data_IF_459175468142
#
_entry.id   IF_459175468142
#
_cell.length_a   1.000
_cell.length_b   1.000
_cell.length_c   1.000
_cell.angle_alpha   90.00
_cell.angle_beta   90.00
_cell.angle_gamma   90.00
#
_symmetry.space_group_name_H-M   'P 1'
#
loop_
_entity.id
_entity.type
_entity.pdbx_description
1 polymer ?
#
# COMPACT_ATOMS: atom_id res chain seq x y z
N UNK A 1 -52.00 37.01 -21.60
CA UNK A 1 -50.95 36.02 -20.69
C UNK A 1 -50.18 34.98 -21.85
N UNK A 2 -48.67 35.04 -21.51
CA UNK A 2 -47.80 35.00 -22.53
C UNK A 2 -46.93 34.28 -21.37
N UNK A 3 -47.00 33.05 -20.89
CA UNK A 3 -45.79 32.60 -20.28
C UNK A 3 -44.42 32.41 -20.95
N UNK A 4 -43.31 32.60 -20.91
CA UNK A 4 -41.93 32.07 -21.10
C UNK A 4 -41.55 31.01 -20.42
N UNK A 5 -41.02 29.99 -21.48
CA UNK A 5 -40.98 28.72 -21.10
C UNK A 5 -39.51 29.02 -20.46
N UNK A 6 -39.05 28.60 -19.51
CA UNK A 6 -37.60 28.68 -19.10
C UNK A 6 -36.80 27.01 -19.32
N UNK A 7 -35.68 27.45 -19.81
CA UNK A 7 -34.85 26.13 -20.55
C UNK A 7 -34.25 25.39 -18.97
N UNK A 8 -35.22 24.33 -18.97
CA UNK A 8 -34.39 23.20 -18.31
C UNK A 8 -32.84 23.22 -18.68
N UNK A 9 -32.26 23.79 -17.16
CA UNK A 9 -30.83 22.98 -16.93
C UNK A 9 -30.57 21.61 -16.96
N UNK A 10 -29.63 21.32 -17.99
CA UNK A 10 -29.33 20.07 -18.06
C UNK A 10 -28.46 19.86 -16.83
N UNK A 11 -28.77 19.18 -16.14
CA UNK A 11 -27.79 18.32 -14.76
C UNK A 11 -27.03 17.46 -15.49
N UNK A 12 -25.87 17.22 -15.73
CA UNK A 12 -24.99 16.78 -16.67
C UNK A 12 -25.16 15.45 -15.68
N UNK A 13 -25.77 14.00 -16.52
CA UNK A 13 -25.76 12.90 -15.24
C UNK A 13 -24.31 12.49 -15.27
N UNK A 14 -23.71 11.98 -14.34
CA UNK A 14 -22.76 11.33 -13.03
C UNK A 14 -22.68 10.47 -14.68
N UNK A 15 -21.89 10.57 -15.89
CA UNK A 15 -21.83 9.19 -16.99
C UNK A 15 -20.44 7.78 -16.15
N UNK A 16 -20.62 7.02 -16.45
CA UNK A 16 -19.90 5.94 -16.44
C UNK A 16 -18.16 6.89 -16.54
N UNK A 17 -17.90 7.46 -17.02
CA UNK A 17 -16.89 8.26 -17.08
C UNK A 17 -15.99 8.93 -15.74
N UNK A 18 -17.41 9.12 -14.78
CA UNK A 18 -16.93 9.80 -13.27
C UNK A 18 -16.29 8.67 -12.62
N UNK A 19 -16.76 6.94 -12.82
CA UNK A 19 -16.63 6.08 -11.91
C UNK A 19 -15.09 5.83 -12.86
N UNK A 20 -14.60 5.77 -13.72
CA UNK A 20 -13.27 5.29 -14.79
C UNK A 20 -11.97 6.26 -14.33
N UNK A 21 -12.52 7.32 -14.33
CA UNK A 21 -11.56 8.22 -13.43
C UNK A 21 -11.06 8.29 -12.04
N UNK A 22 -11.51 7.94 -11.35
CA UNK A 22 -11.32 7.51 -9.90
C UNK A 22 -10.39 6.25 -9.83
N UNK A 23 -11.12 5.41 -10.67
CA UNK A 23 -10.13 3.68 -10.43
C UNK A 23 -9.41 3.49 -10.19
N UNK A 24 -8.22 4.39 -10.59
CA UNK A 24 -6.42 4.57 -10.86
C UNK A 24 -6.30 5.26 -9.26
N UNK A 25 -6.76 5.69 -8.44
CA UNK A 25 -6.70 6.45 -7.32
C UNK A 25 -6.87 5.49 -6.22
N UNK A 26 -7.82 4.97 -6.21
CA UNK A 26 -8.62 3.61 -5.35
C UNK A 26 -7.97 2.75 -5.38
N UNK A 27 -7.19 2.62 -6.72
CA UNK A 27 -6.44 1.12 -6.41
C UNK A 27 -5.39 1.37 -5.94
N UNK A 28 -4.57 2.35 -6.11
CA UNK A 28 -3.49 3.29 -4.99
C UNK A 28 -3.85 3.34 -3.80
N UNK A 29 -4.89 3.68 -3.54
CA UNK A 29 -5.27 3.75 -2.09
C UNK A 29 -5.91 2.54 -1.23
N UNK A 30 -6.30 1.19 -1.79
CA UNK A 30 -6.68 -0.05 -1.78
C UNK A 30 -5.11 -0.50 -1.25
N UNK A 31 -4.10 -0.23 -2.29
CA UNK A 31 -2.71 -0.77 -2.59
C UNK A 31 -1.96 -0.63 -1.63
N UNK A 32 -2.21 0.98 -1.28
CA UNK A 32 -1.23 1.45 0.27
C UNK A 32 -1.84 0.96 1.69
N UNK A 33 -3.27 0.83 1.50
CA UNK A 33 -3.58 0.20 2.82
C UNK A 33 -3.26 -1.24 3.25
N UNK A 34 -3.71 -1.79 1.94
CA UNK A 34 -3.67 -3.78 2.22
C UNK A 34 -2.13 -4.19 1.47
N UNK A 35 -1.06 -3.76 1.11
CA UNK A 35 0.05 -4.05 0.69
C UNK A 35 0.36 -4.96 -0.06
N UNK A 36 -0.84 -5.34 -0.93
CA UNK A 36 -1.20 -6.36 -1.86
C UNK A 36 -1.47 -6.40 -2.86
N UNK A 37 -0.95 -6.49 -4.31
CA UNK A 37 -2.15 -6.13 -5.57
C UNK A 37 -3.15 -6.57 -5.56
N UNK A 38 -2.95 -8.15 -5.46
CA UNK A 38 -3.82 -8.65 -5.65
C UNK A 38 -5.11 -8.58 -4.75
N UNK A 39 -5.40 -8.17 -3.34
CA UNK A 39 -5.58 -7.93 -2.48
C UNK A 39 -6.71 -6.66 -2.78
N UNK A 40 -5.90 -5.66 -3.34
CA UNK A 40 -6.65 -4.24 -3.21
C UNK A 40 -7.02 -4.06 -5.05
N UNK A 41 -6.94 -5.08 -5.74
CA UNK A 41 -7.88 -5.44 -6.64
C UNK A 41 -9.19 -6.01 -6.46
N UNK A 42 -8.90 -6.75 -6.03
CA UNK A 42 -10.37 -7.61 -5.26
C UNK A 42 -11.13 -6.91 -4.17
N UNK A 43 -10.31 -6.14 -3.56
CA UNK A 43 -11.34 -4.70 -2.75
C UNK A 43 -11.82 -3.70 -3.60
N UNK A 44 -10.99 -3.60 -4.64
CA UNK A 44 -12.03 -2.92 -6.00
C UNK A 44 -13.05 -3.08 -6.96
N UNK A 45 -12.91 -4.77 -6.86
CA UNK A 45 -13.89 -5.41 -7.60
C UNK A 45 -15.33 -5.67 -6.31
N UNK A 46 -15.26 -5.68 -5.46
CA UNK A 46 -15.96 -5.48 -4.37
C UNK A 46 -16.54 -4.42 -4.45
N UNK A 47 -15.94 -3.02 -4.05
CA UNK A 47 -16.51 -1.85 -4.03
C UNK A 47 -17.30 -1.47 -5.41
N UNK A 48 -16.88 -2.05 -6.16
CA UNK A 48 -17.87 -1.58 -7.87
C UNK A 48 -18.98 -2.67 -7.72
N UNK A 49 -18.78 -3.71 -7.10
CA UNK A 49 -19.70 -4.56 -7.32
C UNK A 49 -20.78 -3.94 -6.31
N UNK A 50 -20.89 -3.80 -5.08
CA UNK A 50 -21.41 -2.56 -4.54
C UNK A 50 -22.29 -1.78 -4.94
N UNK A 51 -21.48 -0.51 -5.76
CA UNK A 51 -21.85 0.24 -6.83
C UNK A 51 -22.97 -0.22 -7.71
N UNK A 52 -22.92 -0.82 -8.29
CA UNK A 52 -23.40 -1.73 -9.74
C UNK A 52 -25.03 -2.35 -9.07
N UNK A 53 -24.76 -2.61 -7.67
CA UNK A 53 -26.08 -3.80 -7.08
C UNK A 53 -27.13 -2.34 -7.08
N UNK A 54 -26.69 -1.27 -6.46
CA UNK A 54 -27.62 -0.06 -6.14
C UNK A 54 -28.21 0.20 -7.94
N UNK A 55 -29.87 0.61 -7.18
CA UNK A 55 -30.69 1.16 -8.09
C UNK A 55 -30.00 2.44 -8.88
N UNK A 56 -30.47 2.81 -9.91
CA UNK A 56 -30.00 3.96 -10.65
C UNK A 56 -30.66 4.93 -9.60
N UNK A 57 -31.91 5.29 -9.09
CA UNK A 57 -31.86 6.31 -7.97
C UNK A 57 -31.34 6.41 -7.22
N UNK A 58 -30.65 5.19 -6.13
CA UNK A 58 -29.89 5.17 -5.47
C UNK A 58 -28.70 5.68 -5.62
N UNK A 59 -28.24 5.56 -6.89
CA UNK A 59 -26.95 6.90 -7.34
C UNK A 59 -27.43 7.81 -7.98
N UNK A 60 -27.81 8.13 -7.79
CA UNK A 60 -28.49 9.54 -8.57
C UNK A 60 -28.58 10.22 -7.19
N UNK A 61 -28.84 9.41 -6.19
CA UNK A 61 -29.24 10.08 -4.74
C UNK A 61 -27.82 10.40 -4.06
N UNK A 62 -26.87 10.01 -4.84
CA UNK A 62 -25.36 9.90 -3.89
C UNK A 62 -24.84 11.44 -4.29
N UNK A 63 -24.83 12.24 -3.39
CA UNK A 63 -23.89 14.12 -4.39
C UNK A 63 -23.14 13.67 -4.70
N UNK A 64 -22.19 12.87 -4.03
CA UNK A 64 -20.70 12.79 -4.36
C UNK A 64 -20.14 11.19 -4.76
N UNK A 65 -20.60 10.73 -6.09
CA UNK A 65 -19.88 9.11 -6.13
C UNK A 65 -18.01 8.99 -5.47
N UNK A 66 -17.43 10.08 -6.01
CA UNK A 66 -15.73 9.55 -5.79
C UNK A 66 -15.67 9.75 -4.19
N UNK A 67 -16.31 10.21 -2.97
CA UNK A 67 -16.39 10.11 -2.17
C UNK A 67 -17.08 8.64 -1.25
N UNK A 68 -18.36 8.54 -1.91
CA UNK A 68 -18.97 7.27 -1.47
C UNK A 68 -18.29 6.02 -1.83
N UNK A 69 -17.30 6.31 -3.23
CA UNK A 69 -16.09 5.12 -3.53
C UNK A 69 -15.18 5.10 -2.42
N UNK A 70 -14.70 6.36 -2.59
CA UNK A 70 -13.42 5.75 -1.31
C UNK A 70 -14.11 5.57 0.38
N UNK A 71 -15.21 5.88 0.73
CA UNK A 71 -15.71 5.40 2.17
C UNK A 71 -15.97 4.21 1.97
N UNK A 72 -16.27 3.20 0.63
CA UNK A 72 -16.31 1.86 0.34
C UNK A 72 -15.26 1.60 0.54
N UNK A 73 -14.10 1.49 -0.25
CA UNK A 73 -13.11 1.15 -0.61
C UNK A 73 -12.18 1.07 1.08
N UNK A 74 -12.37 2.47 1.62
CA UNK A 74 -11.70 2.03 2.70
C UNK A 74 -12.65 1.18 3.98
N UNK A 75 -13.66 0.78 3.90
CA UNK A 75 -14.37 -0.28 4.81
C UNK A 75 -14.14 -1.25 4.50
N UNK A 76 -14.01 -1.85 3.29
CA UNK A 76 -13.56 -2.86 2.68
C UNK A 76 -12.03 -3.46 2.95
N UNK A 77 -11.36 -2.26 2.75
CA UNK A 77 -9.41 -2.50 3.22
C UNK A 77 -9.53 -2.82 4.66
N UNK A 78 -10.98 -1.96 5.15
CA UNK A 78 -10.25 -2.31 7.00
C UNK A 78 -11.15 -3.63 7.55
N UNK A 79 -12.03 -4.02 6.70
CA UNK A 79 -12.31 -5.73 6.65
C UNK A 79 -11.07 -6.49 6.15
N UNK A 80 -10.51 -6.49 5.09
CA UNK A 80 -9.52 -7.22 4.99
C UNK A 80 -8.71 -7.34 5.47
N UNK A 81 -7.72 -5.98 6.55
CA UNK A 81 -6.78 -5.97 7.33
C UNK A 81 -7.09 -6.60 8.78
N UNK A 82 -8.76 -6.56 8.67
CA UNK A 82 -8.79 -7.06 9.99
C UNK A 82 -8.97 -8.38 10.18
N UNK A 83 -9.31 -8.96 8.64
CA UNK A 83 -9.37 -10.56 8.37
C UNK A 83 -7.69 -11.44 7.81
N UNK A 84 -6.85 -10.50 7.47
CA UNK A 84 -5.71 -10.61 7.22
C UNK A 84 -4.72 -11.11 8.40
N UNK A 85 -4.99 -10.03 9.83
CA UNK A 85 -4.23 -10.12 10.43
C UNK A 85 -4.96 -10.92 11.64
N UNK A 86 -6.06 -11.76 11.26
CA UNK A 86 -6.15 -13.13 11.92
C UNK A 86 -5.86 -14.35 11.40
N UNK A 87 -6.01 -14.35 10.09
CA UNK A 87 -4.85 -15.41 9.57
C UNK A 87 -3.58 -15.16 9.15
N UNK A 88 -3.21 -14.16 9.89
CA UNK A 88 -1.39 -13.67 10.14
C UNK A 88 -0.85 -14.32 10.76
N UNK A 89 -1.67 -14.01 11.89
CA UNK A 89 -1.54 -15.43 13.24
C UNK A 89 -1.54 -16.97 13.12
N UNK A 90 -1.62 -17.23 11.91
CA UNK A 90 -1.92 -18.81 11.53
C UNK A 90 -0.68 -19.08 10.55
N UNK A 91 -0.21 -17.66 10.10
CA UNK A 91 0.67 -18.09 9.24
C UNK A 91 2.27 -18.27 9.13
N UNK A 92 2.26 -19.57 8.45
CA UNK A 92 3.81 -19.73 8.41
C UNK A 92 5.29 -18.50 8.16
N UNK A 93 6.10 -18.52 9.47
CA UNK A 93 7.03 -17.89 9.09
C UNK A 93 6.89 -15.95 8.98
N UNK A 94 7.29 -15.02 8.72
CA UNK A 94 7.10 -14.08 8.86
C UNK A 94 6.22 -13.30 7.18
N UNK A 95 5.35 -12.40 7.50
CA UNK A 95 4.32 -11.96 6.18
C UNK A 95 5.42 -10.85 6.07
N UNK A 96 5.69 -10.58 4.35
CA UNK A 96 6.24 -9.16 4.10
C UNK A 96 4.90 -9.09 2.53
N UNK A 97 5.18 -7.51 2.89
CA UNK A 97 4.09 -6.74 1.87
C UNK A 97 4.05 -7.08 1.09
N UNK A 98 3.84 -7.32 -0.65
CA UNK A 98 3.79 -7.55 -1.92
C UNK A 98 4.39 -6.03 -2.54
N UNK A 99 5.58 -6.22 -2.96
CA UNK A 99 6.12 -4.76 -3.33
C UNK A 99 5.74 -4.50 -4.75
N UNK A 100 5.65 -3.19 -5.22
CA UNK A 100 5.71 -3.08 -6.10
C UNK A 100 6.38 -3.49 -7.58
N UNK A 101 6.23 -4.40 -8.22
CA UNK A 101 7.01 -4.72 -9.60
C UNK A 101 7.59 -3.17 -10.08
N UNK A 102 8.75 -3.41 -10.39
CA UNK A 102 9.29 -1.80 -10.93
C UNK A 102 8.52 -1.64 -12.24
N UNK A 103 8.85 -0.71 -12.93
CA UNK A 103 7.52 0.07 -14.02
C UNK A 103 7.64 -0.05 -15.03
N UNK A 104 8.40 -1.64 -15.42
CA UNK A 104 8.57 -1.97 -16.73
C UNK A 104 7.60 -2.95 -17.11
N UNK A 105 6.67 -3.74 -15.67
CA UNK A 105 5.79 -4.75 -15.39
C UNK A 105 4.53 -4.44 -15.88
N UNK A 106 4.04 -3.35 -14.91
CA UNK A 106 2.71 -2.59 -15.48
C UNK A 106 2.53 -1.86 -16.89
N UNK A 107 3.84 -1.48 -17.55
CA UNK A 107 3.25 -1.41 -19.04
C UNK A 107 3.11 -1.81 -20.26
N UNK A 108 2.78 -3.25 -19.79
CA UNK A 108 2.42 -4.56 -20.56
C UNK A 108 1.08 -4.90 -20.55
N UNK A 109 0.40 -4.04 -19.51
CA UNK A 109 -1.33 -3.99 -19.86
C UNK A 109 -1.79 -3.20 -20.33
N UNK A 110 -1.75 -3.23 -21.51
CA UNK A 110 -2.22 -2.53 -22.74
C UNK A 110 -3.38 -1.31 -22.65
N UNK A 111 -2.64 -0.26 -22.01
CA UNK A 111 -3.36 1.27 -22.16
C UNK A 111 -2.61 1.94 -23.31
N UNK A 112 -3.69 1.61 -24.53
CA UNK A 112 -3.53 2.39 -25.66
C UNK A 112 -4.47 4.12 -25.56
N UNK A 113 -4.28 4.79 -24.79
CA UNK A 113 -4.13 5.89 -25.01
C UNK A 113 -3.42 6.87 -24.04
N UNK A 114 -2.66 7.79 -24.47
CA UNK A 114 -1.98 8.64 -23.89
C UNK A 114 -1.66 9.49 -22.32
N UNK A 115 -0.68 8.53 -21.23
CA UNK A 115 -0.59 9.47 -20.31
C UNK A 115 -0.02 10.21 -20.34
N UNK A 116 0.22 11.27 -19.87
CA UNK A 116 0.74 12.56 -19.55
C UNK A 116 2.14 12.11 -18.99
N UNK A 117 3.14 12.62 -19.34
CA UNK A 117 4.29 12.56 -18.76
C UNK A 117 4.14 12.29 -17.25
N UNK A 118 3.52 14.18 -16.75
CA UNK A 118 3.22 14.34 -15.27
C UNK A 118 2.51 13.28 -14.36
N UNK A 119 1.79 12.25 -15.35
CA UNK A 119 1.24 11.13 -14.74
C UNK A 119 2.11 10.02 -14.42
N UNK A 120 2.87 10.15 -14.66
CA UNK A 120 4.10 8.72 -15.03
C UNK A 120 4.70 9.10 -13.56
N UNK A 121 4.91 10.51 -12.72
CA UNK A 121 5.34 10.90 -11.82
C UNK A 121 5.23 10.60 -10.51
N UNK A 122 3.81 10.32 -10.21
CA UNK A 122 3.00 10.34 -8.59
C UNK A 122 3.07 9.67 -8.50
N UNK A 123 3.33 8.00 -8.79
CA UNK A 123 3.74 6.53 -8.00
C UNK A 123 5.02 6.82 -8.28
N UNK A 124 5.90 7.79 -7.80
CA UNK A 124 7.51 7.81 -8.56
C UNK A 124 8.52 7.97 -7.46
N UNK A 125 8.07 7.69 -5.66
CA UNK A 125 8.65 8.15 -4.85
C UNK A 125 8.41 8.07 -3.20
N UNK A 126 6.91 7.69 -3.68
CA UNK A 126 6.36 7.49 -2.08
C UNK A 126 5.51 6.63 -1.26
N UNK A 127 6.26 4.71 -1.81
CA UNK A 127 5.75 3.92 -1.33
C UNK A 127 7.45 2.54 -1.64
N UNK A 128 7.93 3.43 -0.79
CA UNK A 128 9.26 2.09 -0.47
C UNK A 128 8.55 1.06 0.04
N UNK A 129 9.09 0.02 -0.26
CA UNK A 129 8.70 -1.31 0.79
C UNK A 129 9.02 -1.30 2.18
N UNK A 130 10.26 -0.63 3.12
CA UNK A 130 10.01 -0.16 4.17
C UNK A 130 9.29 0.32 4.73
N UNK A 131 8.19 1.55 4.18
CA UNK A 131 6.80 1.89 4.31
C UNK A 131 6.32 1.30 4.54
N UNK A 132 5.76 0.35 3.70
CA UNK A 132 4.95 -0.78 3.62
C UNK A 132 4.83 -1.80 4.62
N UNK A 133 6.93 -2.17 5.23
CA UNK A 133 6.60 -2.73 6.06
C UNK A 133 6.32 -1.98 7.42
N UNK A 134 6.34 -0.86 7.23
CA UNK A 134 6.17 0.35 8.98
C UNK A 134 4.64 -0.28 8.83
N UNK A 135 3.76 0.11 8.03
CA UNK A 135 2.62 -0.01 7.81
C UNK A 135 2.01 -1.35 8.67
N UNK A 136 2.72 -2.87 8.17
CA UNK A 136 2.42 -3.93 8.85
C UNK A 136 2.45 -3.66 10.30
N UNK A 137 2.99 -2.72 11.12
CA UNK A 137 3.53 -3.15 12.71
C UNK A 137 1.66 -1.99 12.87
N UNK A 138 1.20 -1.60 12.39
CA UNK A 138 0.14 -0.84 12.74
C UNK A 138 -1.25 -1.71 12.92
N UNK A 139 -1.93 -1.26 13.88
CA UNK A 139 -3.71 -1.72 13.76
C UNK A 139 -4.60 -1.56 12.78
N UNK A 140 -5.15 -2.20 12.16
CA UNK A 140 -6.08 -2.17 11.02
C UNK A 140 -7.12 -0.90 10.88
N UNK A 141 -7.20 0.19 12.20
CA UNK A 141 -7.90 1.24 12.11
C UNK A 141 -6.30 2.55 12.20
N UNK A 142 -5.58 2.12 12.58
CA UNK A 142 -4.39 2.94 12.90
C UNK A 142 -3.68 3.34 11.34
N UNK A 143 -3.73 2.08 10.21
CA UNK A 143 -3.27 2.13 8.96
C UNK A 143 -4.22 3.02 8.00
N UNK A 144 -5.51 2.51 7.74
CA UNK A 144 -6.32 3.09 7.79
C UNK A 144 -6.38 4.93 7.92
N UNK A 145 -6.69 4.95 9.35
CA UNK A 145 -6.42 6.37 9.03
C UNK A 145 -5.49 6.89 8.97
N UNK A 146 -3.87 6.75 9.20
CA UNK A 146 -2.75 7.69 8.38
C UNK A 146 -2.89 7.45 7.19
N UNK A 147 -3.25 6.44 6.70
CA UNK A 147 -2.84 6.44 4.82
C UNK A 147 -4.41 7.60 3.94
N UNK A 148 -5.00 7.42 4.97
CA UNK A 148 -5.86 8.43 4.28
C UNK A 148 -5.88 10.20 4.58
N UNK A 149 -5.17 10.44 5.93
CA UNK A 149 -5.19 11.43 6.13
C UNK A 149 -3.75 12.25 6.00
N UNK A 150 -2.50 11.27 5.94
CA UNK A 150 -1.39 12.10 6.02
C UNK A 150 -0.76 11.57 4.52
N UNK A 151 -1.28 10.58 3.56
CA UNK A 151 -0.56 10.78 2.48
C UNK A 151 -1.85 11.30 1.36
N UNK A 152 -3.35 10.85 2.26
CA UNK A 152 -4.16 11.13 1.06
C UNK A 152 -4.97 12.27 1.41
N UNK A 153 -4.65 12.84 2.37
CA UNK A 153 -5.40 14.48 3.01
C UNK A 153 -6.81 14.62 3.39
N UNK A 154 -6.85 13.14 3.34
CA UNK A 154 -8.94 13.32 4.06
C UNK A 154 -8.80 13.97 5.12
N UNK A 155 -9.94 14.15 5.70
CA UNK A 155 -10.38 15.28 6.96
C UNK A 155 -10.92 13.65 8.04
N UNK A 156 -9.94 14.33 9.00
CA UNK A 156 -10.28 13.17 10.38
C UNK A 156 -11.96 12.93 10.70
N UNK A 157 -12.80 14.12 10.09
CA UNK A 157 -14.14 14.05 10.19
C UNK A 157 -14.70 12.57 9.00
N UNK A 158 -14.56 12.56 7.60
CA UNK A 158 -14.69 11.75 6.82
C UNK A 158 -13.96 10.22 7.11
N UNK A 159 -13.13 10.39 7.77
CA UNK A 159 -11.59 8.57 8.16
C UNK A 159 -12.86 8.14 9.44
N UNK A 160 -13.18 8.95 10.16
CA UNK A 160 -14.21 8.42 11.35
C UNK A 160 -15.67 7.71 10.83
N UNK A 161 -15.87 7.85 9.88
CA UNK A 161 -17.02 7.44 9.40
C UNK A 161 -16.91 5.94 8.41
N UNK A 162 -15.35 5.76 8.57
CA UNK A 162 -14.90 4.96 7.43
C UNK A 162 -14.40 3.91 8.33
N UNK A 163 -13.68 4.19 9.74
CA UNK A 163 -13.45 3.37 10.74
C UNK A 163 -14.53 3.07 12.21
N UNK A 164 -15.48 3.85 11.88
CA UNK A 164 -16.60 3.52 13.25
C UNK A 164 -15.82 4.22 14.08
N UNK A 165 -15.52 5.57 14.40
CA UNK A 165 -14.54 5.81 15.50
C UNK A 165 -14.68 7.54 15.53
N UNK A 166 -14.64 8.43 16.47
CA UNK A 166 -14.69 9.33 16.79
C UNK A 166 -13.87 10.62 16.23
N UNK A 167 -14.04 11.52 15.64
CA UNK A 167 -12.71 12.05 14.94
C UNK A 167 -11.61 12.21 15.45
N UNK A 168 -11.72 12.84 17.28
CA UNK A 168 -10.81 12.68 18.13
C UNK A 168 -10.28 11.20 18.01
N UNK A 169 -10.63 10.36 18.40
CA UNK A 169 -10.00 8.91 18.52
C UNK A 169 -8.98 8.77 16.90
N UNK A 170 -9.35 9.51 15.61
CA UNK A 170 -8.82 9.46 14.89
C UNK A 170 -7.69 10.36 14.59
N UNK A 171 -7.06 11.46 15.55
CA UNK A 171 -6.22 12.06 15.69
C UNK A 171 -5.49 11.43 16.51
N UNK A 172 -5.56 11.05 17.08
CA UNK A 172 -5.10 9.49 18.32
C UNK A 172 -4.17 8.57 17.48
N UNK A 173 -5.00 7.90 17.04
CA UNK A 173 -4.31 6.98 15.98
C UNK A 173 -3.38 7.61 14.77
N UNK A 174 -3.98 8.40 14.17
CA UNK A 174 -2.65 9.62 13.70
C UNK A 174 -1.85 9.82 13.94
N UNK A 175 -1.34 10.10 15.19
CA UNK A 175 -0.17 10.41 15.77
C UNK A 175 0.27 9.10 16.63
N UNK A 176 -0.36 8.48 16.75
CA UNK A 176 0.46 6.94 16.91
C UNK A 176 1.22 6.08 15.83
N UNK A 177 0.51 6.60 14.55
CA UNK A 177 1.06 5.95 13.31
C UNK A 177 2.12 6.91 12.84
N UNK A 178 2.36 8.35 13.04
CA UNK A 178 3.32 9.22 12.81
C UNK A 178 4.58 8.31 13.61
N UNK A 179 4.43 8.14 14.87
CA UNK A 179 5.23 7.97 15.74
C UNK A 179 6.39 6.66 15.22
N UNK A 180 5.32 5.66 14.48
CA UNK A 180 5.87 4.56 14.30
C UNK A 180 6.78 4.95 13.18
N UNK A 181 6.29 5.47 12.35
CA UNK A 181 6.75 5.84 10.78
C UNK A 181 8.48 6.89 11.34
N UNK A 182 8.27 7.47 12.57
CA UNK A 182 9.22 8.83 12.40
C UNK A 182 10.48 7.70 12.83
N UNK A 183 9.65 6.47 14.48
CA UNK A 183 11.11 5.69 14.80
C UNK A 183 11.82 5.02 13.19
N UNK A 184 10.80 4.87 12.46
CA UNK A 184 11.57 4.14 11.18
C UNK A 184 12.30 4.49 10.24
N UNK A 185 12.09 5.76 10.39
CA UNK A 185 12.91 7.34 9.07
C UNK A 185 14.20 7.36 9.49
N UNK A 186 14.24 7.23 11.17
CA UNK A 186 15.76 7.89 11.86
C UNK A 186 16.52 6.68 11.50
N UNK A 187 16.28 5.11 10.99
CA UNK A 187 17.16 4.15 10.35
C UNK A 187 17.30 4.41 9.01
N UNK A 188 16.68 5.16 8.40
CA UNK A 188 16.40 4.94 6.44
C UNK A 188 17.99 5.97 6.26
N UNK A 189 18.53 5.62 5.18
CA UNK A 189 19.31 6.24 4.22
C UNK A 189 18.44 6.79 2.96
N UNK A 190 18.72 8.48 2.71
CA UNK A 190 18.16 9.02 1.24
C UNK A 190 18.60 8.10 0.54
N UNK A 191 17.29 7.73 -0.27
CA UNK A 191 16.82 7.51 -1.62
C UNK A 191 18.40 7.15 -2.49
N UNK A 192 18.70 8.74 -2.88
CA UNK A 192 19.94 8.36 -3.71
C UNK A 192 20.84 8.38 -3.13
N UNK A 193 21.32 7.87 -1.94
CA UNK A 193 22.33 7.19 -1.01
C UNK A 193 22.57 5.54 -1.08
N UNK A 194 21.44 5.28 -1.61
CA UNK A 194 21.09 3.75 -1.19
C UNK A 194 21.92 3.39 -2.41
N UNK A 195 22.02 2.95 -4.07
CA UNK A 195 22.82 2.86 -4.85
C UNK A 195 24.24 1.97 -4.51
N UNK A 196 24.75 2.78 -3.75
CA UNK A 196 26.39 2.72 -3.81
C UNK A 196 26.15 1.10 -2.68
N UNK A 197 25.09 1.81 -1.41
CA UNK A 197 25.22 0.30 -0.59
C UNK A 197 24.94 -0.93 -0.95
N UNK A 198 23.89 -0.84 -2.01
CA UNK A 198 22.89 -2.34 -2.62
C UNK A 198 24.23 -3.12 -3.40
N UNK A 199 24.79 -2.24 -4.23
CA UNK A 199 25.92 -2.22 -5.38
C UNK A 199 26.96 -3.21 -4.39
N UNK A 200 27.81 -2.76 -3.55
CA UNK A 200 28.49 -2.87 -2.48
C UNK A 200 28.28 -4.49 -1.97
N UNK A 201 27.08 -3.92 -1.20
CA UNK A 201 26.30 -5.87 -0.92
C UNK A 201 26.11 -6.60 -1.96
N UNK A 202 25.57 -6.10 -2.96
CA UNK A 202 25.94 -7.37 -3.80
C UNK A 202 27.39 -8.33 -4.17
N UNK A 203 27.98 -7.09 -4.70
CA UNK A 203 29.51 -7.44 -4.51
C UNK A 203 30.41 -8.49 -4.10
N UNK A 204 30.13 -8.24 -2.06
CA UNK A 204 30.34 -9.05 -1.12
C UNK A 204 29.83 -9.97 -1.44
N UNK A 205 27.85 -10.05 -1.04
CA UNK A 205 27.68 -11.36 -1.34
C UNK A 205 27.94 -12.07 -2.43
N UNK A 206 28.33 -11.75 -3.82
CA UNK A 206 28.60 -12.69 -5.10
C UNK A 206 30.28 -13.22 -4.73
N UNK A 207 31.08 -12.29 -4.09
CA UNK A 207 32.58 -12.96 -3.41
C UNK A 207 32.15 -13.41 -2.33
N UNK A 208 30.95 -14.09 -1.42
CA UNK A 208 31.04 -14.86 -0.50
C UNK A 208 31.91 -13.90 0.29
N UNK A 209 32.33 -12.49 0.77
CA UNK A 209 33.22 -11.82 1.75
C UNK A 209 32.07 -11.63 2.86
N UNK A 210 32.54 -12.16 3.94
CA UNK A 210 31.56 -12.30 5.02
C UNK A 210 32.08 -10.86 5.93
N UNK A 211 32.83 -10.76 5.74
CA UNK A 211 33.70 -9.55 6.81
C UNK A 211 33.02 -8.18 5.71
N UNK A 212 33.29 -8.24 4.42
CA UNK A 212 32.85 -7.07 4.16
C UNK A 212 30.92 -6.79 4.13
N UNK A 213 30.45 -7.79 4.01
CA UNK A 213 28.81 -7.69 4.07
C UNK A 213 28.59 -7.52 5.96
N UNK A 214 29.43 -8.06 6.64
CA UNK A 214 29.38 -7.37 8.31
C UNK A 214 29.51 -5.67 8.12
N UNK A 215 30.70 -5.66 7.60
CA UNK A 215 30.95 -4.28 7.60
C UNK A 215 30.03 -2.96 6.99
N UNK A 216 28.98 -3.72 6.11
CA UNK A 216 27.90 -3.02 5.42
C UNK A 216 26.96 -2.87 6.20
N UNK A 217 26.46 -4.08 7.03
CA UNK A 217 25.34 -4.22 7.92
C UNK A 217 25.30 -3.55 9.19
N UNK A 218 24.26 -2.61 9.54
CA UNK A 218 23.82 -2.57 11.35
C UNK A 218 24.35 -3.72 11.91
N UNK A 219 24.82 -3.11 13.07
CA UNK A 219 24.86 -4.28 14.06
C UNK A 219 23.64 -5.08 14.77
N UNK A 220 22.51 -3.96 15.06
CA UNK A 220 21.16 -4.34 14.76
C UNK A 220 20.32 -4.64 13.74
N UNK A 221 20.83 -4.99 12.69
CA UNK A 221 19.88 -5.05 11.73
C UNK A 221 19.02 -6.59 11.52
N UNK A 222 18.41 -6.83 10.91
CA UNK A 222 17.62 -7.72 10.89
C UNK A 222 16.85 -7.88 9.73
N UNK A 223 17.13 -9.19 9.30
CA UNK A 223 16.72 -9.93 8.27
C UNK A 223 15.24 -10.75 8.33
N UNK A 224 14.51 -10.50 7.29
CA UNK A 224 13.23 -11.33 7.24
C UNK A 224 12.79 -11.73 5.81
N UNK A 225 12.42 -13.16 6.05
CA UNK A 225 12.26 -13.64 4.52
C UNK A 225 10.63 -14.41 4.57
N UNK A 226 9.62 -13.98 3.51
CA UNK A 226 8.37 -14.61 3.31
C UNK A 226 8.99 -15.81 2.44
N UNK A 227 8.36 -17.07 3.06
CA UNK A 227 8.18 -18.34 2.27
C UNK A 227 7.05 -18.89 2.04
N UNK A 228 5.95 -18.35 2.68
CA UNK A 228 4.22 -18.44 3.06
C UNK A 228 4.45 -20.05 2.53
N UNK A 229 5.38 -20.89 3.82
CA UNK A 229 5.01 -22.30 4.01
C UNK A 229 5.26 -23.00 2.78
N UNK A 230 5.58 -22.24 1.78
CA UNK A 230 5.77 -23.07 0.11
C UNK A 230 7.71 -23.34 -0.31
N UNK A 231 7.96 -21.75 -0.10
CA UNK A 231 9.67 -22.21 0.03
C UNK A 231 10.28 -22.11 0.88
N UNK A 232 11.38 -22.95 1.22
CA UNK A 232 12.16 -22.82 2.31
C UNK A 232 12.84 -21.98 2.92
N UNK A 233 12.24 -20.93 3.55
CA UNK A 233 13.12 -19.63 4.23
C UNK A 233 13.47 -19.58 5.83
N UNK A 234 13.96 -18.41 6.36
CA UNK A 234 13.79 -18.40 7.78
C UNK A 234 12.62 -18.10 8.21
N UNK A 235 11.63 -18.99 9.49
CA UNK A 235 11.12 -18.69 9.78
C UNK A 235 10.64 -17.53 10.60
N UNK A 236 12.10 -17.63 11.17
CA UNK A 236 12.32 -16.60 12.28
C UNK A 236 12.71 -15.42 11.97
N UNK A 237 12.51 -13.97 12.11
CA UNK A 237 13.88 -13.17 11.83
C UNK A 237 15.30 -13.29 12.13
N UNK A 238 16.30 -13.02 11.48
CA UNK A 238 17.76 -13.26 11.78
C UNK A 238 18.15 -12.20 12.16
N UNK A 239 18.52 -11.64 13.44
CA UNK A 239 18.99 -10.80 14.15
C UNK A 239 20.63 -10.84 14.33
N UNK A 240 21.22 -9.49 13.71
CA UNK A 240 22.60 -9.29 13.97
C UNK A 240 23.23 -8.84 12.65
N UNK A 241 24.31 -8.28 12.29
CA UNK A 241 25.07 -8.31 10.92
C UNK A 241 25.85 -9.54 11.00
N UNK A 242 26.02 -10.26 11.78
CA UNK A 242 27.01 -11.54 11.26
C UNK A 242 26.42 -12.13 11.12
N UNK A 243 25.13 -12.53 11.44
CA UNK A 243 24.33 -13.76 11.71
C UNK A 243 23.73 -13.85 10.11
N UNK A 244 23.68 -12.59 9.79
CA UNK A 244 22.83 -12.13 8.48
C UNK A 244 24.11 -12.56 7.64
N UNK A 245 24.86 -12.38 7.53
CA UNK A 245 26.03 -12.66 6.12
C UNK A 245 26.36 -14.03 6.12
N UNK A 246 26.39 -14.77 7.20
CA UNK A 246 26.19 -15.77 7.79
C UNK A 246 25.53 -16.67 6.38
N UNK A 247 24.18 -16.52 7.04
CA UNK A 247 23.13 -16.38 6.45
C UNK A 247 23.28 -16.75 4.70
N UNK A 248 23.31 -15.36 4.56
CA UNK A 248 23.26 -14.89 3.10
C UNK A 248 24.05 -16.15 2.21
N UNK A 249 25.73 -16.16 2.96
CA UNK A 249 26.63 -16.67 2.02
C UNK A 249 25.87 -18.15 1.92
N UNK A 250 25.21 -19.04 3.05
CA UNK A 250 25.09 -20.10 2.70
C UNK A 250 24.16 -20.42 1.99
N UNK A 251 22.62 -19.81 1.68
CA UNK A 251 21.78 -19.64 0.65
C UNK A 251 22.28 -19.43 -0.57
N UNK A 252 23.18 -18.94 -0.68
CA UNK A 252 23.84 -19.08 -2.58
C UNK A 252 24.33 -20.24 -2.56
N UNK A 253 24.76 -21.07 -2.04
CA UNK A 253 25.32 -22.16 -2.51
C UNK A 253 23.96 -23.23 -2.68
N UNK A 254 22.75 -22.45 -2.50
CA UNK A 254 21.74 -23.58 -2.33
C UNK A 254 20.65 -23.05 -3.55
N UNK A 255 20.80 -22.02 -4.00
CA UNK A 255 20.35 -21.21 -4.62
C UNK A 255 20.46 -22.16 -6.01
N UNK A 256 19.18 -22.73 -6.79
CA UNK A 256 19.02 -23.22 -8.49
C UNK A 256 19.84 -21.69 -9.10
N UNK A 257 20.70 -21.69 -9.80
CA UNK A 257 21.29 -20.26 -10.89
C UNK A 257 20.32 -20.55 -12.37
#
# INVERSE_FOLDING_TARGET
MSTPSEPGRERSEPGPNAIVGERRHLTNLAYRLLGSLSEAEDAMQETYARWYAMSRQQQEAIESPGAWLTTVVGRVCLDVLGSARARRERYVGAWIPEPLPDRTEWSTGQASGGADPADRVTLDESVNMAFLVVLESMTPAERVVFVLHDVFRYPFAEIAEIVGRTPAACRQLASSARRRVRAAQVSALPTAAQAAPVRLFKEAWEAKDIEALVDLLDPDARMLADGGGLVGTVLRPVEGSKRIAEYLVHIADKAPG
#
